data_IF_754449490055
#
_entry.id   IF_754449490055
#
_cell.length_a   1.000
_cell.length_b   1.000
_cell.length_c   1.000
_cell.angle_alpha   90.00
_cell.angle_beta   90.00
_cell.angle_gamma   90.00
#
_symmetry.space_group_name_H-M   'P 1'
#
loop_
_entity.id
_entity.type
_entity.pdbx_description
1 polymer ?
#
# COMPACT_ATOMS: atom_id res chain seq x y z
N UNK A 1 12.06 8.84 -11.16
CA UNK A 1 11.46 7.43 -10.86
C UNK A 1 10.10 7.99 -10.56
N UNK A 2 9.06 7.11 -10.78
CA UNK A 2 7.96 6.79 -10.27
C UNK A 2 7.49 6.21 -9.23
N UNK A 3 6.69 6.70 -8.22
CA UNK A 3 6.04 6.46 -7.59
C UNK A 3 5.30 4.96 -7.59
N UNK A 4 5.80 3.58 -7.17
CA UNK A 4 4.94 2.56 -7.35
C UNK A 4 3.78 2.42 -6.31
N UNK A 5 4.35 2.63 -4.94
CA UNK A 5 3.37 2.68 -4.21
C UNK A 5 2.04 4.34 -4.01
N UNK A 6 0.80 3.86 -3.46
CA UNK A 6 -0.12 5.02 -3.59
C UNK A 6 -1.08 4.71 -2.57
N UNK A 7 -2.14 5.73 -2.16
CA UNK A 7 -2.63 5.80 -1.47
C UNK A 7 -3.75 5.70 -2.13
N UNK A 8 -5.10 5.30 -1.73
CA UNK A 8 -6.49 4.98 -2.16
C UNK A 8 -7.13 4.89 -1.01
N UNK A 9 -8.25 5.95 -1.14
CA UNK A 9 -9.46 6.15 -0.45
C UNK A 9 -10.29 5.03 -0.93
N UNK A 10 -11.23 4.46 0.18
CA UNK A 10 -11.73 3.49 -0.03
C UNK A 10 -13.17 3.44 1.32
N UNK A 11 -14.58 2.82 1.02
CA UNK A 11 -15.36 3.35 1.81
C UNK A 11 -16.14 2.13 2.28
N UNK A 12 -15.57 1.52 3.09
CA UNK A 12 -16.12 0.16 3.81
C UNK A 12 -17.58 -0.02 3.73
N UNK A 13 -17.94 -1.00 3.40
CA UNK A 13 -19.52 -1.36 2.12
C UNK A 13 -20.82 -1.47 4.27
N UNK A 14 -19.68 -1.54 4.86
CA UNK A 14 -20.71 -2.56 6.33
C UNK A 14 -20.44 -1.15 6.99
N UNK A 15 -19.82 -0.19 7.39
CA UNK A 15 -19.80 0.88 8.04
C UNK A 15 -19.95 2.45 7.46
N UNK A 16 -19.80 2.51 6.02
CA UNK A 16 -19.34 3.53 5.79
C UNK A 16 -18.48 4.52 6.15
N UNK A 17 -17.87 4.05 6.97
CA UNK A 17 -16.63 4.54 7.33
C UNK A 17 -15.32 4.49 6.09
N UNK A 18 -14.61 5.78 6.18
CA UNK A 18 -13.38 6.24 5.03
C UNK A 18 -12.18 5.61 5.52
N UNK A 19 -11.69 5.05 4.51
CA UNK A 19 -10.40 3.70 4.68
C UNK A 19 -9.58 3.83 3.90
N UNK A 20 -8.19 4.51 4.45
CA UNK A 20 -7.24 4.64 3.19
C UNK A 20 -6.36 3.44 3.44
N UNK A 21 -5.79 2.74 1.76
CA UNK A 21 -5.05 1.50 1.91
C UNK A 21 -4.08 2.20 1.03
N UNK A 22 -2.95 1.49 1.50
CA UNK A 22 -1.61 1.55 0.67
C UNK A 22 -1.57 0.26 -0.55
N UNK A 23 -1.67 1.21 -1.55
CA UNK A 23 -1.35 -0.05 -2.55
C UNK A 23 -0.20 -0.11 -3.35
N UNK A 24 0.32 -1.07 -4.30
CA UNK A 24 1.21 -1.12 -5.57
C UNK A 24 0.94 -1.14 -6.55
N UNK A 25 0.77 -0.01 -7.70
CA UNK A 25 0.41 -0.18 -8.97
C UNK A 25 0.88 -1.21 -10.07
N UNK A 26 1.79 -1.65 -9.81
CA UNK A 26 2.79 -2.52 -10.62
C UNK A 26 2.42 -4.19 -10.60
N UNK A 27 1.99 -4.94 -9.32
CA UNK A 27 1.82 -6.39 -8.99
C UNK A 27 0.57 -5.99 -8.95
N UNK A 28 -0.65 -5.56 -9.93
CA UNK A 28 -2.29 -5.84 -10.09
C UNK A 28 -2.97 -6.14 -9.04
N UNK A 29 -3.07 -5.75 -7.74
CA UNK A 29 -4.58 -5.78 -7.44
C UNK A 29 -4.17 -6.79 -6.24
N UNK A 30 -3.57 -6.63 -5.21
CA UNK A 30 -4.00 -7.00 -4.02
C UNK A 30 -4.03 -5.44 -2.91
N UNK A 31 -5.48 -5.32 -3.27
CA UNK A 31 -5.25 -3.88 -2.40
C UNK A 31 -4.88 -3.72 -0.60
N UNK A 32 -4.57 -4.34 -0.27
CA UNK A 32 -3.65 -3.74 0.82
C UNK A 32 -2.48 -4.45 1.36
N UNK A 33 -1.77 -4.76 0.82
CA UNK A 33 -0.35 -5.13 1.56
C UNK A 33 0.14 -4.95 2.24
N UNK A 34 0.00 -3.26 2.44
CA UNK A 34 0.81 -2.31 2.82
C UNK A 34 -0.19 -1.78 4.39
N UNK A 35 -1.64 -2.66 4.55
CA UNK A 35 -2.21 -2.25 5.33
C UNK A 35 -3.20 -1.27 5.24
N UNK A 36 -4.62 -0.84 5.85
CA UNK A 36 -5.61 -0.30 6.06
C UNK A 36 -5.47 0.89 7.23
N UNK A 37 -5.50 2.46 6.96
CA UNK A 37 -5.79 3.24 7.82
C UNK A 37 -7.10 3.62 7.93
N UNK A 38 -7.03 4.53 9.35
CA UNK A 38 -8.48 5.85 9.16
C UNK A 38 -7.77 6.61 8.96
N UNK A 39 -6.42 6.88 9.36
CA UNK A 39 -6.36 8.62 8.96
C UNK A 39 -5.51 8.56 7.51
N UNK A 40 -5.49 9.34 7.17
CA UNK A 40 -4.90 10.19 5.29
C UNK A 40 -3.51 9.66 5.56
N UNK A 41 -3.35 11.12 6.60
CA UNK A 41 -2.10 11.15 7.04
C UNK A 41 -0.74 10.27 7.32
N UNK A 42 -1.33 9.02 8.49
CA UNK A 42 -0.55 7.92 8.81
C UNK A 42 -0.67 7.01 7.25
N UNK A 43 -1.41 6.82 6.20
CA UNK A 43 -1.14 6.39 5.05
C UNK A 43 -0.39 7.00 4.18
N UNK A 44 -0.16 8.15 4.03
CA UNK A 44 0.74 8.76 3.44
C UNK A 44 2.04 8.82 3.95
N UNK A 45 2.44 8.91 5.36
CA UNK A 45 3.99 8.97 5.41
C UNK A 45 4.32 7.84 5.15
N UNK A 46 3.28 6.10 5.60
CA UNK A 46 3.76 4.56 5.45
C UNK A 46 4.12 4.40 3.61
N UNK A 47 3.39 5.43 3.12
CA UNK A 47 3.56 5.57 1.66
C UNK A 47 4.89 6.10 1.32
N UNK A 48 4.97 7.23 1.95
CA UNK A 48 6.46 7.87 2.00
C UNK A 48 7.49 7.17 1.94
N UNK A 49 7.48 6.42 3.25
CA UNK A 49 8.39 5.70 3.64
C UNK A 49 8.92 4.58 2.70
N UNK A 50 7.96 3.81 2.57
CA UNK A 50 8.03 2.26 1.39
C UNK A 50 8.48 2.76 0.14
N UNK A 51 8.15 4.08 -0.25
CA UNK A 51 8.63 4.89 -1.51
C UNK A 51 9.55 5.30 -1.72
N UNK A 52 10.34 5.50 -0.55
CA UNK A 52 11.69 6.39 -0.17
C UNK A 52 12.57 5.03 -0.05
N UNK A 53 12.44 3.85 0.57
CA UNK A 53 13.10 2.68 0.74
C UNK A 53 13.00 1.75 -0.34
N UNK A 54 12.48 1.87 -1.22
CA UNK A 54 12.23 1.08 -2.80
C UNK A 54 12.83 1.91 -3.61
N UNK A 55 13.66 2.26 -3.81
CA UNK A 55 14.16 3.50 -5.56
C UNK A 55 14.93 2.28 -6.08
N UNK A 56 15.28 1.35 -5.98
CA UNK A 56 15.76 -0.05 -7.13
C UNK A 56 15.21 -1.67 -6.69
N UNK A 57 14.58 -1.90 -6.12
CA UNK A 57 13.77 -3.34 -6.52
C UNK A 57 12.82 -3.90 -7.74
N UNK A 58 13.15 -3.34 -9.03
CA UNK A 58 13.24 -4.15 -9.84
C UNK A 58 13.86 -5.66 -9.83
N UNK A 59 12.56 -6.39 -9.51
CA UNK A 59 12.72 -8.19 -9.55
C UNK A 59 12.61 -8.54 -8.07
N UNK A 60 11.03 -9.70 -7.62
CA UNK A 60 11.44 -10.71 -7.07
C UNK A 60 11.78 -11.16 -5.76
N UNK A 61 10.96 -10.86 -4.71
CA UNK A 61 11.60 -12.11 -3.63
C UNK A 61 10.05 -11.50 -2.43
N UNK A 62 9.08 -12.29 -3.23
CA UNK A 62 7.75 -13.21 -1.77
C UNK A 62 9.04 -14.05 -1.35
N UNK A 63 9.91 -13.55 -0.32
CA UNK A 63 9.79 -15.05 0.75
C UNK A 63 8.13 -15.61 0.77
N UNK A 64 8.35 -16.78 0.11
CA UNK A 64 7.15 -17.75 1.31
C UNK A 64 7.35 -18.02 2.13
N UNK A 65 6.38 -17.40 3.14
CA UNK A 65 6.32 -18.12 4.48
C UNK A 65 5.26 -18.72 4.96
N UNK A 66 5.94 -20.08 4.92
CA UNK A 66 4.98 -21.47 4.89
C UNK A 66 5.80 -22.10 6.79
N UNK A 67 5.03 -21.82 7.46
CA UNK A 67 4.88 -22.30 8.84
C UNK A 67 3.60 -22.47 9.03
#
# INVERSE_FOLDING_TARGET
>A
MHPRLRVIETTGMEDGAKRYRVVDLVEGGSASKHGVFKIRTDAEAVCSLLNAEHPHQSGVTHKSLSL
#
